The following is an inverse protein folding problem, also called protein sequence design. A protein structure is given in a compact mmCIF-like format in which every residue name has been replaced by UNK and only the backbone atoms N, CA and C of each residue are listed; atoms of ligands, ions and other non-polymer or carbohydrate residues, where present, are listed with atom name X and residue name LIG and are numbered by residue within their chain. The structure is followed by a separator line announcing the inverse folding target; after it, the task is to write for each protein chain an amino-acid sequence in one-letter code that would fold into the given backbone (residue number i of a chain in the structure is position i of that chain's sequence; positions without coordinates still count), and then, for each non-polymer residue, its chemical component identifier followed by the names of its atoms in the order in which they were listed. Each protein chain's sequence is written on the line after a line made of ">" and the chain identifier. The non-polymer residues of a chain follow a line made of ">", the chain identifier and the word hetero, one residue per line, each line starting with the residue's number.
data_IF_068534108154
#
_entry.id   IF_068534108154
#
_cell.length_a   1.000
_cell.length_b   1.000
_cell.length_c   1.000
_cell.angle_alpha   90.00
_cell.angle_beta   90.00
_cell.angle_gamma   90.00
#
_symmetry.space_group_name_H-M   'P 1'
#
loop_
_entity.id
_entity.type
_entity.pdbx_description
1 polymer ?
#
# COMPACT_ATOMS: atom_id res chain seq x y z
N UNK A 1 1.78 -7.31 0.20
CA UNK A 1 2.10 -8.57 0.49
C UNK A 1 2.83 -8.47 1.66
N UNK A 2 4.70 -8.48 1.37
CA UNK A 2 4.93 -8.72 2.21
C UNK A 2 4.56 -7.70 3.76
N UNK A 3 4.08 -6.59 3.86
CA UNK A 3 3.25 -5.91 4.94
C UNK A 3 1.81 -7.25 5.13
N UNK A 4 1.60 -7.70 4.15
CA UNK A 4 0.01 -8.18 5.38
C UNK A 4 0.38 -9.37 5.74
N UNK A 5 1.71 -9.90 5.27
CA UNK A 5 2.90 -11.51 6.12
C UNK A 5 3.15 -10.82 7.36
N UNK A 6 3.58 -9.31 7.38
CA UNK A 6 3.87 -9.08 8.76
C UNK A 6 3.19 -8.64 9.68
N UNK A 7 1.81 -7.93 9.16
CA UNK A 7 0.67 -7.74 9.74
C UNK A 7 0.10 -9.32 10.67
N UNK A 8 0.24 -10.41 10.22
CA UNK A 8 -0.53 -11.80 10.53
C UNK A 8 0.71 -12.84 10.59
N UNK A 9 1.47 -12.54 11.16
CA UNK A 9 2.87 -13.70 10.73
C UNK A 9 2.24 -15.13 10.88
N UNK A 10 1.87 -15.68 12.30
CA UNK A 10 1.34 -16.65 12.80
C UNK A 10 0.71 -17.28 11.52
N UNK A 11 -0.63 -16.23 11.42
CA UNK A 11 -1.43 -17.06 10.13
C UNK A 11 -0.71 -17.19 8.84
N UNK A 12 0.56 -16.34 8.69
CA UNK A 12 1.44 -16.50 7.27
C UNK A 12 2.20 -18.00 7.79
N UNK A 13 2.80 -18.44 8.52
CA UNK A 13 3.37 -19.28 9.07
C UNK A 13 2.70 -20.74 8.99
N UNK A 14 1.46 -20.47 9.27
CA UNK A 14 0.51 -21.62 9.08
C UNK A 14 0.34 -22.36 7.95
N UNK A 15 1.07 -22.11 6.69
CA UNK A 15 0.93 -22.04 5.50
C UNK A 15 2.46 -21.64 4.79
N UNK A 16 3.22 -21.12 5.21
CA UNK A 16 4.54 -21.32 5.08
C UNK A 16 5.58 -21.33 5.89
N UNK A 17 6.91 -21.49 5.36
CA UNK A 17 7.91 -21.86 5.96
C UNK A 17 8.42 -20.53 6.84
N UNK A 18 8.66 -20.77 8.41
CA UNK A 18 9.05 -19.52 9.43
C UNK A 18 9.71 -18.03 8.44
N UNK A 19 11.19 -18.57 7.77
CA UNK A 19 11.88 -18.42 7.07
C UNK A 19 11.38 -17.11 6.35
N UNK A 20 9.98 -17.04 5.97
CA UNK A 20 9.42 -16.03 5.24
C UNK A 20 9.17 -14.92 5.84
N UNK A 21 9.35 -15.39 7.25
CA UNK A 21 8.91 -13.25 7.84
C UNK A 21 9.86 -12.65 7.68
N UNK A 22 11.40 -13.04 8.11
CA UNK A 22 12.55 -12.54 7.99
C UNK A 22 12.62 -11.89 6.21
N UNK A 23 12.41 -12.19 5.60
CA UNK A 23 12.47 -12.33 4.03
C UNK A 23 11.73 -11.38 3.68
N UNK A 24 10.46 -11.29 4.52
CA UNK A 24 9.25 -10.18 4.27
C UNK A 24 9.23 -9.03 4.71
N UNK A 25 10.21 -9.24 6.20
CA UNK A 25 10.65 -7.65 6.66
C UNK A 25 11.74 -7.02 5.70
N UNK A 26 12.57 -7.81 5.19
CA UNK A 26 13.68 -7.39 4.75
C UNK A 26 13.10 -6.89 2.89
N UNK A 27 12.84 -7.07 2.46
CA UNK A 27 11.63 -7.08 1.57
C UNK A 27 10.66 -5.82 1.44
N UNK A 28 9.78 -5.73 2.56
CA UNK A 28 9.14 -4.65 2.67
C UNK A 28 9.81 -3.40 3.50
N UNK A 29 10.22 -3.49 3.70
CA UNK A 29 11.55 -2.33 4.50
C UNK A 29 12.06 -1.45 3.45
N UNK A 30 12.84 -2.66 2.05
CA UNK A 30 13.31 -2.00 1.33
C UNK A 30 12.58 -1.28 0.52
N UNK A 31 11.52 -2.20 -0.12
CA UNK A 31 10.34 -1.49 -1.10
C UNK A 31 9.66 -0.37 -0.57
N UNK A 32 9.25 -0.14 0.80
CA UNK A 32 9.39 1.37 1.61
C UNK A 32 10.43 2.24 1.22
N UNK A 33 11.68 1.93 1.37
CA UNK A 33 12.54 3.06 1.10
C UNK A 33 13.20 3.26 -0.30
N UNK A 34 12.89 2.06 -0.99
CA UNK A 34 12.86 2.49 -2.93
C UNK A 34 11.63 3.90 -3.22
N UNK A 35 10.52 3.05 -2.68
CA UNK A 35 9.44 3.65 -2.85
C UNK A 35 9.40 5.71 -2.35
N UNK A 36 9.52 5.51 -0.93
CA UNK A 36 9.83 6.77 -0.89
C UNK A 36 10.76 7.70 -1.01
N UNK A 37 12.00 7.02 -1.94
CA UNK A 37 13.01 7.70 -2.16
C UNK A 37 12.92 8.04 -3.88
N UNK A 38 11.86 6.84 -4.63
CA UNK A 38 11.37 7.58 -5.99
C UNK A 38 10.12 8.97 -5.70
N UNK A 39 9.67 8.40 -4.77
CA UNK A 39 8.55 9.68 -4.59
C UNK A 39 8.98 11.21 -4.55
N UNK A 40 9.96 10.84 -3.69
CA UNK A 40 10.97 12.33 -3.18
C UNK A 40 11.85 12.61 -4.01
N UNK A 41 12.71 11.89 -4.58
CA UNK A 41 14.01 12.05 -5.11
C UNK A 41 13.68 12.55 -7.26
N UNK A 42 12.64 11.39 -7.14
CA UNK A 42 11.95 11.70 -8.88
C UNK A 42 10.60 12.25 -9.05
N UNK A 43 9.47 11.79 -8.38
CA UNK A 43 7.94 12.78 -8.38
C UNK A 43 8.18 13.97 -7.98
N UNK A 44 8.16 13.68 -6.89
CA UNK A 44 8.25 15.35 -6.75
C UNK A 44 9.63 16.32 -6.73
N UNK A 45 10.45 15.84 -6.91
CA UNK A 45 11.84 16.64 -7.79
C UNK A 45 11.03 17.05 -8.90
N UNK A 46 10.54 16.79 -9.96
CA UNK A 46 10.02 16.75 -11.14
C UNK A 46 8.53 17.91 -11.12
N UNK A 47 8.05 17.88 -9.89
CA UNK A 47 6.63 18.21 -9.80
C UNK A 47 6.78 19.41 -9.30
N UNK A 48 7.85 20.00 -7.98
CA UNK A 48 7.73 20.91 -7.67
C UNK A 48 8.42 21.81 -7.53
N UNK A 49 9.71 20.97 -8.42
CA UNK A 49 11.43 22.12 -8.21
C UNK A 49 11.67 22.30 -9.68
N UNK A 50 11.54 20.95 -10.56
CA UNK A 50 12.24 21.03 -12.16
C UNK A 50 11.54 22.07 -12.76
N UNK A 51 10.10 21.12 -12.69
CA UNK A 51 8.76 22.17 -13.16
C UNK A 51 7.72 22.56 -12.09
N UNK A 52 7.21 23.48 -11.96
CA UNK A 52 6.18 24.03 -10.31
C UNK A 52 4.98 23.56 -12.04
N UNK A 53 4.30 22.26 -11.47
CA UNK A 53 3.07 21.47 -12.10
C UNK A 53 2.10 21.34 -10.86
N UNK A 54 0.96 22.66 -10.90
CA UNK A 54 0.13 22.75 -9.76
C UNK A 54 -1.49 22.19 -10.66
N UNK A 55 -1.12 21.59 -11.38
CA UNK A 55 -2.40 20.37 -12.30
C UNK A 55 -3.62 19.64 -10.87
N UNK A 56 -2.76 19.30 -9.90
CA UNK A 56 -3.28 18.78 -9.03
C UNK A 56 -4.19 19.12 -8.14
N UNK A 57 -4.32 20.55 -8.04
CA UNK A 57 -5.39 21.60 -7.58
C UNK A 57 -5.76 22.17 -8.01
N UNK A 58 -5.58 22.98 -9.48
CA UNK A 58 -5.67 23.45 -10.20
C UNK A 58 -6.88 23.06 -11.46
N UNK A 59 -6.34 21.68 -11.73
CA UNK A 59 -6.50 21.18 -13.24
C UNK A 59 -5.88 21.62 -13.97
N UNK A 60 -5.37 22.31 -13.85
CA UNK A 60 -4.42 23.38 -14.76
C UNK A 60 -2.79 22.81 -15.27
N UNK A 61 -2.30 22.69 -16.50
CA UNK A 61 -0.89 23.06 -16.67
C UNK A 61 -0.29 24.26 -17.01
N UNK A 62 0.95 24.41 -16.74
CA UNK A 62 1.41 25.70 -17.40
C UNK A 62 1.29 25.51 -19.35
N UNK A 63 1.26 26.86 -20.08
CA UNK A 63 1.45 26.51 -21.45
C UNK A 63 2.80 26.17 -21.75
N UNK A 64 4.43 26.17 -21.35
CA UNK A 64 5.19 25.55 -21.45
C UNK A 64 5.21 24.36 -21.37
N UNK A 65 4.54 23.97 -19.90
CA UNK A 65 4.83 22.06 -20.29
C UNK A 65 3.77 21.64 -21.21
N UNK A 66 2.19 22.04 -21.24
CA UNK A 66 1.90 21.60 -22.32
C UNK A 66 1.95 21.61 -24.03
N UNK A 67 2.99 22.29 -24.20
CA UNK A 67 3.67 22.36 -25.43
C UNK A 67 5.12 21.50 -25.58
N UNK A 68 5.69 21.50 -24.41
CA UNK A 68 6.57 19.96 -23.99
C UNK A 68 6.16 18.98 -24.31
N UNK A 69 5.66 18.52 -23.37
CA UNK A 69 4.77 17.14 -22.75
C UNK A 69 3.34 17.10 -23.33
N UNK A 70 2.82 17.43 -23.80
CA UNK A 70 1.10 17.26 -24.65
C UNK A 70 0.82 17.79 -25.45
N UNK A 71 1.70 18.62 -26.47
CA UNK A 71 1.41 19.07 -27.77
C UNK A 71 0.22 18.59 -28.73
N UNK A 72 -0.37 17.86 -28.52
CA UNK A 72 -1.53 17.05 -29.12
C UNK A 72 -2.43 16.98 -28.26
N UNK A 73 -2.41 17.54 -27.29
CA UNK A 73 -3.91 18.25 -26.51
C UNK A 73 -3.58 19.41 -26.65
N UNK A 74 -2.63 20.30 -26.47
CA UNK A 74 -2.69 21.66 -26.59
C UNK A 74 -3.37 21.90 -27.66
N UNK A 75 -2.54 21.54 -29.13
CA UNK A 75 -3.25 22.11 -30.33
C UNK A 75 -5.18 21.66 -30.53
N UNK A 76 -5.40 20.65 -30.01
CA UNK A 76 -6.95 20.57 -29.61
C UNK A 76 -7.51 21.35 -28.99
N UNK A 77 -6.82 21.92 -27.88
CA UNK A 77 -7.62 22.81 -27.27
C UNK A 77 -7.46 24.11 -27.63
N UNK A 78 -6.68 24.68 -28.70
CA UNK A 78 -6.43 25.96 -29.18
C UNK A 78 -7.23 25.80 -30.44
N UNK A 79 -7.34 24.57 -30.94
CA UNK A 79 -8.67 24.34 -32.64
C UNK A 79 -10.25 24.41 -31.84
N UNK A 80 -10.27 24.63 -30.42
CA UNK A 80 -11.68 24.48 -29.92
C UNK A 80 -11.97 23.22 -29.56
N UNK A 81 -11.25 21.98 -29.66
CA UNK A 81 -11.55 21.31 -29.46
C UNK A 81 -11.95 20.50 -28.04
N UNK A 82 -13.04 19.51 -27.65
CA UNK A 82 -13.52 19.00 -26.33
C UNK A 82 -12.44 18.99 -25.64
N UNK A 83 -12.29 19.79 -24.34
CA UNK A 83 -10.85 19.14 -23.19
C UNK A 83 -11.15 17.63 -23.01
N UNK A 84 -11.98 16.91 -22.72
CA UNK A 84 -12.30 15.33 -22.73
C UNK A 84 -12.44 15.05 -24.13
N UNK A 85 -11.73 13.58 -23.91
CA UNK A 85 -12.39 12.51 -25.29
C UNK A 85 -13.63 12.05 -25.25
N UNK A 86 -14.56 12.68 -26.05
CA UNK A 86 -15.91 12.20 -26.24
C UNK A 86 -16.00 11.04 -26.61
N UNK A 87 -16.17 9.72 -25.73
CA UNK A 87 -16.67 8.62 -25.65
C UNK A 87 -18.49 8.47 -25.89
N UNK A 88 -18.86 7.34 -27.12
CA UNK A 88 -19.84 7.28 -27.47
C UNK A 88 -20.52 6.87 -26.30
N UNK A 89 -22.46 7.59 -26.05
CA UNK A 89 -23.12 7.83 -24.64
C UNK A 89 -22.93 6.22 -24.43
N UNK A 90 -23.74 5.42 -25.25
CA UNK A 90 -24.21 3.73 -25.02
C UNK A 90 -22.78 2.96 -24.42
N UNK A 91 -21.57 3.28 -25.20
CA UNK A 91 -20.19 3.08 -24.43
C UNK A 91 -20.32 3.43 -23.68
N UNK A 92 -20.04 4.81 -22.89
CA UNK A 92 -20.17 5.19 -21.40
C UNK A 92 -21.11 4.71 -20.58
N UNK A 93 -22.03 4.70 -21.27
CA UNK A 93 -23.10 3.75 -19.77
C UNK A 93 -22.74 2.77 -19.43
N UNK A 94 -22.43 1.80 -20.71
CA UNK A 94 -21.82 0.35 -21.16
C UNK A 94 -20.79 0.48 -19.26
N UNK A 95 -19.67 0.80 -19.81
CA UNK A 95 -18.01 1.19 -19.04
C UNK A 95 -18.53 1.77 -17.77
N UNK A 96 -19.49 2.32 -17.55
CA UNK A 96 -20.02 3.20 -16.16
C UNK A 96 -20.72 2.34 -14.99
N UNK A 97 -21.73 1.90 -15.60
CA UNK A 97 -22.27 0.35 -14.98
C UNK A 97 -21.01 -0.70 -14.76
N UNK A 98 -20.61 -1.12 -15.63
CA UNK A 98 -19.91 -2.08 -15.41
C UNK A 98 -18.42 -1.86 -14.27
N UNK A 99 -18.03 -0.48 -14.56
CA UNK A 99 -16.94 0.36 -13.31
C UNK A 99 -17.81 0.41 -12.24
N UNK A 100 -19.08 0.85 -12.15
CA UNK A 100 -19.41 0.46 -10.37
C UNK A 100 -19.67 -0.85 -10.35
N UNK A 101 -20.56 -2.07 -11.23
CA UNK A 101 -20.38 -3.52 -10.65
C UNK A 101 -19.10 -3.36 -10.33
N UNK A 102 -18.05 -3.54 -10.50
CA UNK A 102 -16.62 -4.14 -10.32
C UNK A 102 -16.69 -3.62 -9.29
N UNK A 103 -16.60 -1.71 -9.15
CA UNK A 103 -16.15 -1.06 -7.72
C UNK A 103 -16.68 -1.71 -6.58
N UNK A 104 -17.98 -2.21 -6.59
CA UNK A 104 -19.01 -2.45 -5.67
C UNK A 104 -18.61 -3.83 -5.03
N UNK A 105 -18.27 -4.57 -5.85
CA UNK A 105 -17.75 -6.17 -5.55
C UNK A 105 -16.65 -5.97 -4.93
N UNK A 106 -15.56 -5.21 -5.82
CA UNK A 106 -14.11 -4.96 -5.36
C UNK A 106 -14.06 -4.45 -3.89
N UNK A 107 -15.03 -3.53 -3.76
CA UNK A 107 -14.91 -2.60 -2.29
C UNK A 107 -15.37 -3.48 -1.44
N UNK A 108 -16.29 -4.11 -1.25
CA UNK A 108 -17.05 -5.29 -0.95
C UNK A 108 -16.41 -6.69 -0.61
N UNK A 109 -15.76 -6.93 -1.33
CA UNK A 109 -14.40 -7.74 -0.98
C UNK A 109 -12.79 -7.70 -0.31
N UNK A 110 -12.77 -6.02 -0.72
CA UNK A 110 -11.79 -5.65 0.28
C UNK A 110 -12.01 -5.17 1.81
N UNK A 111 -13.23 -4.68 1.78
CA UNK A 111 -13.73 -4.87 3.41
C UNK A 111 -13.79 -6.14 4.12
N UNK A 112 -14.06 -6.83 3.44
CA UNK A 112 -14.70 -8.67 3.51
C UNK A 112 -13.34 -8.82 4.11
N UNK A 113 -12.41 -8.70 3.46
CA UNK A 113 -10.87 -9.12 3.48
C UNK A 113 -10.33 -8.23 4.79
N UNK A 114 -10.50 -7.00 5.51
CA UNK A 114 -9.35 -6.01 5.91
C UNK A 114 -10.12 -6.33 7.31
N UNK A 115 -12.05 -6.85 7.42
CA UNK A 115 -12.62 -6.91 8.79
C UNK A 115 -12.25 -8.66 9.34
N UNK A 116 -12.19 -9.54 8.12
CA UNK A 116 -11.53 -10.81 8.19
C UNK A 116 -10.17 -10.67 8.92
N UNK A 117 -9.38 -10.01 8.15
CA UNK A 117 -7.25 -9.54 8.84
C UNK A 117 -7.66 -9.11 10.18
N UNK A 118 -8.54 -8.47 10.78
CA UNK A 118 -8.42 -7.75 11.63
C UNK A 118 -9.80 -8.11 12.87
N UNK A 119 -10.24 -9.53 12.68
CA UNK A 119 -10.72 -10.22 13.59
C UNK A 119 -10.23 -11.38 13.93
N UNK A 120 -8.97 -11.83 12.83
CA UNK A 120 -8.33 -12.85 12.87
C UNK A 120 -7.17 -13.19 13.27
N UNK A 121 -6.65 -11.82 14.49
CA UNK A 121 -5.65 -11.77 15.06
C UNK A 121 -5.48 -13.46 16.06
N UNK A 122 -4.79 -14.40 16.00
CA UNK A 122 -4.19 -15.23 17.60
C UNK A 122 -3.13 -14.39 17.42
N UNK A 123 -3.15 -13.32 18.26
CA UNK A 123 -2.01 -12.80 18.84
C UNK A 123 -1.39 -12.64 19.94
N UNK A 124 -2.30 -13.72 20.75
CA UNK A 124 -1.87 -14.07 22.05
C UNK A 124 -1.30 -15.53 21.80
N UNK A 125 -0.30 -15.99 21.93
CA UNK A 125 0.45 -17.25 22.35
C UNK A 125 0.00 -17.88 23.92
N UNK A 126 -0.47 -18.93 23.73
CA UNK A 126 -1.29 -19.55 24.70
C UNK A 126 0.30 -19.93 25.98
N UNK A 127 0.46 -19.10 26.89
CA UNK A 127 1.35 -19.19 27.41
C UNK A 127 1.16 -20.27 28.42
N UNK A 128 2.29 -21.38 28.71
CA UNK A 128 2.07 -22.43 29.60
C UNK A 128 2.36 -21.46 30.92
N UNK A 129 1.98 -22.62 32.02
CA UNK A 129 2.04 -21.55 33.37
C UNK A 129 3.19 -22.14 33.63
N UNK A 130 3.99 -20.63 34.72
CA UNK A 130 5.07 -20.80 35.04
C UNK A 130 5.63 -21.76 35.49
N UNK A 131 5.96 -22.78 35.07
CA UNK A 131 6.82 -23.68 35.87
C UNK A 131 7.80 -23.32 37.28
N UNK A 132 6.76 -22.82 38.10
CA UNK A 132 7.55 -22.63 39.69
C UNK A 132 8.25 -24.09 40.03
N UNK A 133 9.66 -24.10 39.65
CA UNK A 133 10.71 -25.53 40.15
C UNK A 133 10.99 -24.32 41.05
N UNK A 134 11.10 -25.03 42.42
CA UNK A 134 11.33 -24.47 43.62
C UNK A 134 13.35 -24.72 43.34
N UNK A 135 13.91 -23.41 43.60
CA UNK A 135 15.23 -23.30 43.43
C UNK A 135 15.73 -24.18 44.78
N UNK A 136 16.30 -25.18 44.45
CA UNK A 136 16.93 -26.29 45.03
C UNK A 136 18.11 -25.25 45.88
N UNK A 137 18.41 -25.08 46.74
CA UNK A 137 19.10 -24.09 47.69
C UNK A 137 19.87 -25.22 48.85
N UNK A 138 21.15 -25.97 48.63
CA UNK A 138 21.63 -26.58 49.52
C UNK A 138 21.70 -25.90 50.68
N UNK A 139 21.49 -26.69 51.69
CA UNK A 139 21.46 -26.53 52.92
C UNK A 139 22.83 -25.81 53.07
N UNK A 140 22.46 -24.59 54.05
CA UNK A 140 24.31 -23.46 54.53
C UNK A 140 25.13 -24.82 54.85
N UNK A 141 26.43 -24.90 54.50
CA UNK A 141 27.36 -25.09 55.43
C UNK A 141 27.09 -24.69 56.86
N UNK A 142 27.27 -25.61 57.67
CA UNK A 142 27.75 -25.03 59.50
C UNK A 142 28.74 -24.19 59.18
N UNK A 143 28.57 -22.56 59.65
CA UNK A 143 29.47 -21.84 59.65
C UNK A 143 30.57 -22.18 61.02
N UNK A 144 32.26 -22.71 60.95
CA UNK A 144 33.18 -22.92 62.24
C UNK A 144 32.88 -22.51 63.45
#
# INVERSE_FOLDING_TARGET
>A
ITGFMLLNPIATTSVLPGEIIPAALAAHGWEAVLATTAIILWHLYNVLIKHFNPSMWTGKLPRNQMEEEHMLELERLETGGSPWTRVYGPVLKHRRRNFAIASVIIAGLLLAVAVWAFTFEETAITTIPRVTQEVFVPLNTPVP
#
